data_IF_195986100988
#
_entry.id   IF_195986100988
#
_cell.length_a   1.000
_cell.length_b   1.000
_cell.length_c   1.000
_cell.angle_alpha   90.00
_cell.angle_beta   90.00
_cell.angle_gamma   90.00
#
_symmetry.space_group_name_H-M   'P 1'
#
loop_
_entity.id
_entity.type
_entity.pdbx_description
1 polymer ?
#
# COMPACT_ATOMS: atom_id res chain seq x y z
N UNK A 1 26.21 0.98 19.32
CA UNK A 1 26.41 1.54 18.06
C UNK A 1 26.64 0.52 17.04
N UNK A 2 27.78 0.01 17.20
CA UNK A 2 28.25 -1.23 15.89
C UNK A 2 27.05 -2.09 15.93
N UNK A 3 26.47 -2.70 16.93
CA UNK A 3 25.66 -3.78 17.15
C UNK A 3 24.37 -3.21 16.45
N UNK A 4 23.88 -1.83 16.73
CA UNK A 4 22.60 -1.38 16.17
C UNK A 4 22.77 -0.90 14.78
N UNK A 5 23.71 -0.33 14.56
CA UNK A 5 24.24 -0.09 12.98
C UNK A 5 23.97 -1.37 11.81
N UNK A 6 24.37 -2.65 12.92
CA UNK A 6 24.48 -4.07 12.49
C UNK A 6 22.97 -4.45 12.21
N UNK A 7 22.29 -4.48 13.01
CA UNK A 7 20.80 -4.64 13.06
C UNK A 7 20.31 -3.56 11.88
N UNK A 8 20.31 -2.59 11.60
CA UNK A 8 19.82 -1.86 10.41
C UNK A 8 19.86 -2.21 9.34
N UNK A 9 21.48 -2.79 9.18
CA UNK A 9 22.28 -3.35 7.64
C UNK A 9 21.64 -4.41 7.22
N UNK A 10 21.06 -5.53 8.33
CA UNK A 10 20.79 -6.59 8.39
C UNK A 10 19.12 -6.36 7.96
N UNK A 11 18.50 -5.86 9.04
CA UNK A 11 16.92 -5.64 8.51
C UNK A 11 16.91 -5.05 6.81
N UNK A 12 18.21 -4.51 6.46
CA UNK A 12 18.10 -3.96 5.14
C UNK A 12 18.58 -4.78 4.23
N UNK A 13 19.08 -5.67 4.80
CA UNK A 13 19.43 -6.95 3.66
C UNK A 13 18.52 -8.16 3.72
N UNK A 14 17.42 -7.98 4.55
CA UNK A 14 16.36 -9.01 4.10
C UNK A 14 16.80 -10.32 5.20
N UNK A 15 17.94 -10.05 6.18
CA UNK A 15 18.37 -10.94 7.02
C UNK A 15 17.85 -11.38 8.67
N UNK A 16 16.94 -9.54 8.88
CA UNK A 16 16.24 -9.96 9.95
C UNK A 16 14.88 -9.86 9.58
N UNK A 17 14.17 -10.83 10.44
CA UNK A 17 12.69 -10.61 10.16
C UNK A 17 11.86 -8.88 10.09
N UNK A 18 10.95 -8.46 9.95
CA UNK A 18 10.04 -7.45 10.09
C UNK A 18 9.63 -7.83 10.86
N UNK A 19 8.97 -8.51 11.81
CA UNK A 19 8.37 -8.52 13.15
C UNK A 19 9.63 -8.65 13.98
N UNK A 20 11.20 -9.04 14.10
CA UNK A 20 11.87 -9.61 14.80
C UNK A 20 12.55 -7.88 14.98
N UNK A 21 12.74 -6.99 14.15
CA UNK A 21 13.01 -5.49 13.65
C UNK A 21 12.03 -4.71 14.31
N UNK A 22 10.98 -4.94 13.52
CA UNK A 22 9.53 -4.06 14.90
C UNK A 22 9.86 -4.77 16.31
N UNK A 23 9.90 -5.63 16.98
CA UNK A 23 10.71 -5.91 18.19
C UNK A 23 11.25 -4.95 18.85
N UNK A 24 12.52 -4.88 17.87
CA UNK A 24 13.73 -4.62 18.38
C UNK A 24 13.50 -2.85 17.96
N UNK A 25 13.15 -2.21 17.45
CA UNK A 25 12.51 -1.21 17.57
C UNK A 25 11.68 -0.65 19.04
N UNK A 26 11.02 -1.41 19.43
CA UNK A 26 10.28 -1.06 20.68
C UNK A 26 11.13 -1.17 21.36
N UNK A 27 11.65 -2.23 21.96
CA UNK A 27 12.75 -2.86 22.82
C UNK A 27 14.17 -2.54 23.26
N UNK A 28 15.01 -1.55 22.04
CA UNK A 28 16.30 -1.40 22.45
C UNK A 28 16.40 0.75 22.41
N UNK A 29 16.38 0.86 23.63
CA UNK A 29 16.42 2.30 23.55
C UNK A 29 17.23 2.59 22.76
N UNK A 30 18.84 2.08 22.58
CA UNK A 30 20.33 2.60 21.82
C UNK A 30 19.50 2.76 20.10
N UNK A 31 18.55 2.32 19.65
CA UNK A 31 18.29 2.07 18.38
C UNK A 31 17.40 3.90 18.25
N UNK A 32 16.29 3.51 19.17
CA UNK A 32 15.50 4.92 19.59
C UNK A 32 16.34 6.32 19.32
N UNK A 33 17.30 6.06 20.58
CA UNK A 33 18.49 6.99 20.48
C UNK A 33 19.06 7.52 19.09
N UNK A 34 19.68 6.46 18.09
CA UNK A 34 20.54 6.48 16.80
C UNK A 34 19.42 6.64 16.20
N UNK A 35 18.19 6.74 15.91
CA UNK A 35 17.37 6.48 14.96
C UNK A 35 16.74 8.15 15.02
N UNK A 36 16.58 8.63 16.42
CA UNK A 36 16.35 10.31 16.70
C UNK A 36 17.30 11.09 16.94
N UNK A 37 18.15 10.91 16.30
CA UNK A 37 19.52 11.75 16.65
C UNK A 37 19.26 13.19 16.03
N UNK A 38 18.80 14.47 16.68
CA UNK A 38 18.82 15.21 16.14
C UNK A 38 19.70 16.10 15.45
N UNK A 39 20.99 15.48 15.56
CA UNK A 39 21.88 16.46 14.70
C UNK A 39 21.72 15.85 13.33
N UNK A 40 21.33 15.00 12.87
CA UNK A 40 20.95 14.52 11.26
C UNK A 40 19.71 15.87 10.96
N UNK A 41 20.03 16.09 9.89
CA UNK A 41 19.27 17.05 8.81
C UNK A 41 18.49 16.15 7.63
N UNK A 42 17.13 16.34 7.36
CA UNK A 42 16.12 15.22 7.51
C UNK A 42 15.52 16.63 6.08
N UNK A 43 16.00 17.40 5.89
CA UNK A 43 14.78 18.32 4.93
C UNK A 43 15.54 18.24 3.57
N UNK A 44 14.19 18.22 2.71
CA UNK A 44 14.13 17.35 1.52
C UNK A 44 13.35 16.43 1.47
N UNK A 45 13.68 15.52 2.53
CA UNK A 45 12.72 14.24 2.75
C UNK A 45 11.45 14.15 3.06
N UNK A 46 10.76 13.21 3.62
CA UNK A 46 9.50 12.75 3.76
C UNK A 46 9.82 12.78 5.23
N UNK A 47 11.21 12.74 5.83
CA UNK A 47 11.55 12.59 7.35
C UNK A 47 11.36 14.18 7.77
N UNK A 48 11.53 15.48 6.93
CA UNK A 48 11.97 16.67 7.51
C UNK A 48 10.99 17.25 9.04
N UNK A 49 10.06 16.95 8.75
CA UNK A 49 8.68 17.19 9.87
C UNK A 49 8.93 16.26 10.99
N UNK A 50 9.47 14.83 11.19
CA UNK A 50 9.77 13.90 12.27
C UNK A 50 10.87 13.04 12.65
N UNK A 51 11.29 12.19 12.82
CA UNK A 51 12.33 11.38 13.40
C UNK A 51 12.41 9.92 12.15
N UNK A 52 13.30 9.21 11.92
CA UNK A 52 13.15 7.84 11.25
C UNK A 52 13.11 7.04 12.68
N UNK A 53 13.30 7.28 13.68
CA UNK A 53 12.49 6.25 15.00
C UNK A 53 10.77 6.29 14.68
N UNK A 54 9.93 7.33 15.39
CA UNK A 54 8.88 7.74 14.95
C UNK A 54 8.29 7.41 13.56
N UNK A 55 8.86 7.75 12.45
CA UNK A 55 7.99 6.94 11.08
C UNK A 55 8.39 5.46 11.20
N UNK A 56 9.21 5.37 11.28
CA UNK A 56 9.35 3.67 11.68
C UNK A 56 8.25 2.56 12.34
N UNK A 57 8.28 3.70 13.70
CA UNK A 57 7.05 2.84 14.67
C UNK A 57 5.80 3.19 13.90
N UNK A 58 5.19 4.12 13.42
CA UNK A 58 3.92 4.26 12.59
C UNK A 58 3.48 3.41 11.40
N UNK A 59 4.62 2.48 11.11
CA UNK A 59 4.71 1.51 10.17
C UNK A 59 3.50 0.51 10.20
N UNK A 60 2.85 -0.48 9.86
CA UNK A 60 2.54 -1.47 9.48
C UNK A 60 3.29 -2.62 9.10
N UNK A 61 4.33 -3.63 9.71
CA UNK A 61 4.80 -4.31 9.17
C UNK A 61 4.17 -5.44 8.67
N UNK A 62 3.17 -5.86 9.35
CA UNK A 62 2.61 -6.86 8.44
C UNK A 62 2.18 -5.86 6.89
N UNK A 63 1.94 -5.34 6.10
CA UNK A 63 1.40 -4.56 5.21
C UNK A 63 2.46 -4.70 4.69
N UNK A 64 2.51 -5.11 3.04
CA UNK A 64 3.52 -4.61 2.07
C UNK A 64 4.28 -3.50 2.09
N UNK A 65 3.19 -2.25 1.55
CA UNK A 65 3.83 -1.13 2.00
C UNK A 65 4.60 -0.64 3.08
N UNK A 66 4.08 -1.09 4.21
CA UNK A 66 4.97 -0.76 5.77
C UNK A 66 6.20 -1.23 5.70
N UNK A 67 6.78 -2.58 5.32
CA UNK A 67 7.59 -2.61 5.34
C UNK A 67 8.58 -3.03 3.93
N UNK A 68 8.24 -2.02 2.93
CA UNK A 68 8.71 -1.45 2.16
C UNK A 68 9.09 -0.02 2.24
N UNK A 69 8.50 0.75 2.94
CA UNK A 69 8.44 2.17 3.51
C UNK A 69 9.41 1.94 5.25
N UNK A 70 9.70 0.95 5.51
CA UNK A 70 10.34 0.74 6.60
C UNK A 70 11.85 0.53 6.36
N UNK A 71 11.85 -0.52 5.46
CA UNK A 71 13.39 -0.61 4.68
C UNK A 71 13.90 0.75 4.03
N UNK A 72 13.03 1.75 3.36
CA UNK A 72 13.72 2.19 2.54
C UNK A 72 14.16 3.59 3.55
N UNK A 73 13.35 4.01 4.85
CA UNK A 73 13.26 4.50 5.93
C UNK A 73 14.91 4.33 6.55
N UNK A 74 14.58 3.00 6.52
CA UNK A 74 16.49 2.61 7.25
C UNK A 74 17.68 2.75 6.29
N UNK A 75 17.40 2.55 4.84
CA UNK A 75 18.61 2.63 4.12
C UNK A 75 18.65 3.63 3.74
N UNK A 76 17.85 4.75 4.04
CA UNK A 76 17.78 6.48 3.89
C UNK A 76 18.64 7.36 4.93
N UNK A 77 18.44 6.70 6.21
CA UNK A 77 19.09 6.80 7.46
C UNK A 77 20.55 6.59 7.17
N UNK A 78 20.94 5.17 6.86
CA UNK A 78 21.96 4.56 6.70
C UNK A 78 22.98 5.51 5.75
N UNK A 79 22.35 6.05 4.55
CA UNK A 79 23.08 6.58 3.68
C UNK A 79 23.54 7.91 3.75
N UNK A 80 22.33 8.63 4.83
CA UNK A 80 22.85 10.05 5.86
C UNK A 80 23.81 9.67 6.56
N UNK A 81 24.39 8.19 7.14
CA UNK A 81 25.24 8.84 7.98
C UNK A 81 26.73 8.17 6.90
N UNK A 82 26.47 8.12 6.12
CA UNK A 82 27.76 7.79 5.14
C UNK A 82 27.93 6.03 5.12
N UNK A 83 26.96 5.36 5.74
CA UNK A 83 26.72 3.64 5.39
C UNK A 83 26.36 3.40 4.45
N UNK A 84 27.26 2.22 3.52
CA UNK A 84 26.43 1.53 2.23
C UNK A 84 25.78 0.63 3.12
N UNK A 85 24.56 0.25 2.35
CA UNK A 85 23.81 -0.66 2.61
C UNK A 85 23.17 -1.39 1.14
N UNK A 86 22.96 -2.70 1.31
CA UNK A 86 22.30 -3.34 -0.15
C UNK A 86 21.13 -3.62 -0.27
N UNK A 87 20.22 -3.34 -0.37
CA UNK A 87 19.09 -3.30 0.52
C UNK A 87 18.63 -5.02 -0.24
N UNK A 88 17.67 -5.58 0.15
CA UNK A 88 17.16 -6.72 -0.36
C UNK A 88 15.66 -6.38 -1.20
N UNK A 89 15.76 -7.46 -2.08
CA UNK A 89 14.52 -6.91 -3.35
C UNK A 89 12.92 -7.72 -2.92
N UNK A 90 13.16 -8.12 -1.41
CA UNK A 90 12.30 -8.66 -1.26
C UNK A 90 11.17 -8.05 -0.65
N UNK A 91 10.94 -6.84 -0.40
CA UNK A 91 9.80 -6.19 -0.02
C UNK A 91 9.04 -5.19 -1.23
N UNK A 92 10.37 -4.79 -2.24
CA UNK A 92 9.98 -4.32 -3.43
C UNK A 92 9.27 -5.50 -4.24
N UNK A 93 9.53 -6.07 -4.84
CA UNK A 93 9.02 -7.67 -5.34
C UNK A 93 7.67 -7.82 -4.75
N UNK A 94 7.56 -7.69 -3.46
CA UNK A 94 6.20 -8.14 -2.74
C UNK A 94 5.19 -6.89 -3.24
N UNK A 95 5.25 -6.15 -3.12
CA UNK A 95 4.47 -4.69 -3.21
C UNK A 95 4.35 -4.37 -4.64
N UNK A 96 5.35 -4.74 -5.94
CA UNK A 96 5.36 -4.77 -7.29
C UNK A 96 4.24 -5.80 -7.52
N UNK A 97 4.51 -6.80 -6.97
CA UNK A 97 3.61 -8.16 -7.04
C UNK A 97 2.10 -7.58 -7.11
N UNK A 98 1.97 -6.42 -5.90
CA UNK A 98 0.33 -5.94 -5.94
C UNK A 98 0.15 -5.04 -6.67
N UNK A 99 1.09 -4.23 -6.77
CA UNK A 99 1.03 -3.13 -7.91
C UNK A 99 0.35 -3.66 -9.66
N UNK A 100 1.53 -4.52 -10.09
CA UNK A 100 1.66 -4.97 -11.74
C UNK A 100 0.32 -6.09 -12.18
N UNK A 101 -0.36 -6.64 -10.66
CA UNK A 101 -1.40 -7.72 -10.62
C UNK A 101 -2.66 -6.90 -10.60
N UNK A 102 -2.87 -5.36 -10.09
CA UNK A 102 -4.28 -5.05 -10.15
C UNK A 102 -4.83 -4.45 -10.87
N UNK A 103 -6.26 -4.15 -11.51
CA UNK A 103 -6.99 -4.03 -12.70
C UNK A 103 -6.77 -2.41 -12.50
N UNK A 104 -6.02 -1.86 -13.47
CA UNK A 104 -6.81 -0.27 -13.21
C UNK A 104 -7.97 0.15 -12.83
N UNK A 105 -8.92 -0.49 -13.68
CA UNK A 105 -9.87 0.31 -12.82
C UNK A 105 -10.46 -0.21 -10.63
N UNK A 106 -10.15 -0.74 -10.30
CA UNK A 106 -9.81 -1.35 -9.37
C UNK A 106 -8.81 -0.58 -8.64
N UNK A 107 -9.13 0.35 -7.37
CA UNK A 107 -8.29 0.85 -6.72
C UNK A 107 -8.94 0.71 -5.00
N UNK A 108 -8.51 -0.42 -4.38
CA UNK A 108 -8.52 -1.03 -2.70
C UNK A 108 -7.58 -0.26 -2.02
N UNK A 109 -8.14 -0.38 -0.68
CA UNK A 109 -6.85 -0.31 0.33
C UNK A 109 -6.02 -1.69 0.63
N UNK A 110 -5.03 -1.38 0.77
CA UNK A 110 -3.76 -2.33 0.78
C UNK A 110 -4.65 -3.47 1.62
N UNK A 111 -4.43 -3.35 2.94
CA UNK A 111 -5.17 -4.51 4.08
C UNK A 111 -6.01 -5.10 3.41
N UNK A 112 -7.19 -4.34 2.41
CA UNK A 112 -8.29 -5.55 1.76
C UNK A 112 -7.76 -6.42 0.92
N UNK A 113 -6.51 -6.23 0.35
CA UNK A 113 -5.60 -6.20 -0.87
C UNK A 113 -4.88 -7.87 -0.39
N UNK A 114 -4.23 -7.63 0.39
CA UNK A 114 -3.80 -8.48 1.28
C UNK A 114 -4.53 -9.77 1.86
N UNK A 115 -5.77 -8.91 2.59
CA UNK A 115 -6.75 -10.14 3.16
C UNK A 115 -7.46 -10.96 2.42
N UNK A 116 -7.73 -10.65 1.37
CA UNK A 116 -9.06 -11.26 0.39
C UNK A 116 -8.30 -11.39 -1.45
N UNK A 117 -7.46 -10.93 -1.31
CA UNK A 117 -6.51 -11.21 -3.15
C UNK A 117 -5.28 -11.98 -3.18
N UNK A 118 -4.61 -11.46 -2.14
CA UNK A 118 -2.61 -12.19 -1.78
C UNK A 118 -3.18 -13.57 -1.99
N UNK A 119 -2.45 -14.49 -2.46
CA UNK A 119 -2.34 -16.22 -1.98
C UNK A 119 -1.60 -16.24 -0.46
N UNK A 120 -2.55 -16.98 0.19
CA UNK A 120 -2.06 -17.74 1.38
C UNK A 120 -1.02 -18.29 1.76
N UNK A 121 -0.92 -19.29 0.11
CA UNK A 121 0.22 -20.47 0.16
C UNK A 121 1.42 -19.38 -0.72
N UNK A 122 2.22 -20.09 0.34
CA UNK A 122 3.73 -19.42 -0.41
C UNK A 122 4.34 -20.52 -1.20
N UNK A 123 4.10 -21.62 -1.52
CA UNK A 123 4.61 -22.48 -2.34
C UNK A 123 4.52 -21.88 -3.99
N UNK A 124 3.19 -21.55 -4.29
CA UNK A 124 2.92 -21.18 -5.65
C UNK A 124 4.32 -20.31 -6.21
N UNK A 125 4.22 -20.37 -7.72
CA UNK A 125 5.27 -19.85 -8.41
C UNK A 125 4.87 -18.45 -8.58
N UNK A 126 5.51 -17.24 -8.97
CA UNK A 126 5.31 -16.28 -9.62
C UNK A 126 4.53 -15.84 -10.46
N UNK A 127 4.23 -17.01 -11.70
CA UNK A 127 3.38 -17.08 -12.32
C UNK A 127 1.90 -17.59 -11.79
N UNK A 128 2.00 -18.36 -10.90
CA UNK A 128 0.47 -19.43 -10.41
C UNK A 128 -0.05 -18.28 -9.57
N UNK A 129 0.92 -17.49 -8.50
CA UNK A 129 0.40 -15.90 -7.66
C UNK A 129 -0.23 -15.21 -8.72
N UNK A 130 0.73 -14.83 -9.92
CA UNK A 130 -0.37 -13.62 -10.95
C UNK A 130 -1.24 -14.01 -11.11
N UNK A 131 -1.98 -15.37 -11.63
CA UNK A 131 -3.00 -15.97 -12.13
C UNK A 131 -3.92 -16.06 -10.92
N UNK A 132 -3.75 -16.19 -9.52
CA UNK A 132 -4.61 -16.45 -8.49
C UNK A 132 -5.36 -15.00 -7.93
N UNK A 133 -4.19 -14.08 -7.88
CA UNK A 133 -4.52 -12.27 -7.33
C UNK A 133 -5.31 -11.87 -9.06
N UNK A 134 -5.36 -12.04 -10.33
CA UNK A 134 -6.02 -11.51 -11.03
C UNK A 134 -7.17 -12.47 -11.52
N UNK A 135 -7.64 -14.03 -10.70
CA UNK A 135 -9.15 -14.32 -10.63
C UNK A 135 -9.57 -14.02 -9.27
N UNK A 136 -8.74 -13.67 -8.24
CA UNK A 136 -9.94 -13.33 -7.09
C UNK A 136 -10.17 -11.36 -7.57
N UNK A 137 -9.27 -10.83 -7.99
CA UNK A 137 -9.53 -9.51 -8.46
C UNK A 137 -11.08 -10.13 -9.11
N UNK A 138 -10.98 -10.14 -10.22
CA UNK A 138 -12.23 -10.67 -11.14
C UNK A 138 -13.32 -11.33 -10.22
N UNK A 139 -13.15 -12.36 -8.98
CA UNK A 139 -14.31 -12.94 -8.41
C UNK A 139 -14.85 -11.51 -7.35
N UNK A 140 -13.91 -10.80 -6.77
CA UNK A 140 -14.65 -9.84 -5.79
C UNK A 140 -14.95 -8.56 -6.81
N UNK A 141 -14.36 -7.77 -7.65
CA UNK A 141 -14.69 -6.53 -8.43
C UNK A 141 -15.80 -6.72 -9.25
N UNK A 142 -16.93 -7.34 -9.47
CA UNK A 142 -17.86 -7.11 -10.59
C UNK A 142 -18.56 -6.39 -11.34
N UNK A 143 -18.97 -6.14 -12.54
CA UNK A 143 -19.39 -5.45 -12.91
C UNK A 143 -20.66 -5.71 -14.31
N UNK A 144 -21.42 -5.50 -14.38
CA UNK A 144 -22.15 -5.70 -14.82
C UNK A 144 -21.97 -5.81 -16.50
N UNK A 145 -21.58 -5.18 -17.54
CA UNK A 145 -20.73 -4.94 -18.74
C UNK A 145 -19.79 -4.18 -19.15
N UNK A 146 -19.12 -3.06 -18.41
CA UNK A 146 -17.81 -2.95 -18.44
C UNK A 146 -17.25 -2.29 -17.47
N UNK A 147 -15.82 -2.11 -16.81
CA UNK A 147 -15.07 -1.89 -15.83
C UNK A 147 -15.67 -0.05 -15.90
N UNK A 148 -15.74 0.15 -14.46
CA UNK A 148 -16.01 1.92 -14.65
C UNK A 148 -14.66 2.42 -15.39
N UNK A 149 -15.07 3.64 -16.27
CA UNK A 149 -14.04 4.54 -16.78
C UNK A 149 -13.94 5.65 -16.05
N UNK A 150 -12.66 5.51 -14.88
CA UNK A 150 -12.56 6.55 -13.76
C UNK A 150 -12.23 7.88 -14.93
N UNK A 151 -12.74 8.74 -14.06
CA UNK A 151 -11.60 10.64 -14.49
C UNK A 151 -10.89 10.87 -13.68
N UNK A 152 -11.14 10.33 -12.00
CA UNK A 152 -9.76 10.29 -11.14
C UNK A 152 -9.51 8.64 -10.76
N UNK A 153 -8.99 8.37 -9.61
CA UNK A 153 -8.82 7.13 -9.30
C UNK A 153 -9.50 6.99 -7.92
N UNK A 154 -10.84 6.76 -8.12
CA UNK A 154 -11.59 6.92 -6.16
C UNK A 154 -11.02 5.43 -5.61
N UNK A 155 -11.25 5.27 -4.48
CA UNK A 155 -11.53 3.75 -3.45
C UNK A 155 -12.78 3.19 -4.60
N UNK A 156 -12.83 1.83 -4.42
CA UNK A 156 -14.17 0.95 -4.67
C UNK A 156 -14.90 0.79 -3.76
N UNK A 157 -15.96 1.06 -3.52
CA UNK A 157 -17.04 0.97 -2.98
C UNK A 157 -16.81 -0.78 -1.93
N UNK A 158 -16.35 -1.02 -0.74
CA UNK A 158 -16.58 -1.86 -0.33
C UNK A 158 -17.35 -1.78 1.33
N UNK A 159 -18.50 -2.21 0.93
CA UNK A 159 -19.12 -2.08 2.75
C UNK A 159 -18.75 -3.88 3.64
N UNK A 160 -18.74 -4.04 4.94
CA UNK A 160 -18.98 -5.13 5.34
C UNK A 160 -17.75 -6.36 4.31
N UNK A 161 -16.61 -5.36 3.91
CA UNK A 161 -15.51 -6.63 3.43
C UNK A 161 -16.20 -7.14 2.14
N UNK A 162 -17.28 -6.58 1.40
CA UNK A 162 -17.82 -6.80 0.35
C UNK A 162 -17.49 -5.57 -0.97
N UNK A 163 -16.89 -6.03 -1.87
CA UNK A 163 -17.07 -4.69 -3.00
C UNK A 163 -18.45 -5.11 -3.55
N UNK A 164 -19.16 -3.72 -3.56
CA UNK A 164 -20.25 -3.20 -4.42
C UNK A 164 -20.19 -3.42 -5.65
N UNK A 165 -20.96 -4.03 -6.26
CA UNK A 165 -21.28 -4.57 -7.73
C UNK A 165 -21.43 -3.51 -8.79
N UNK A 166 -20.68 -2.89 -9.81
CA UNK A 166 -20.40 -1.83 -10.42
C UNK A 166 -21.66 -2.05 -11.39
N UNK A 167 -22.42 -1.32 -11.47
CA UNK A 167 -23.77 -1.19 -12.26
C UNK A 167 -23.68 -0.48 -13.87
N UNK A 168 -22.87 0.92 -13.69
CA UNK A 168 -22.43 1.20 -14.90
C UNK A 168 -21.96 2.78 -14.25
N UNK A 169 -22.17 3.78 -15.79
CA UNK A 169 -21.74 5.00 -15.57
C UNK A 169 -23.01 5.74 -16.40
N UNK A 170 -22.87 7.13 -15.98
CA UNK A 170 -23.94 8.16 -16.45
C UNK A 170 -23.02 9.56 -16.73
N UNK A 171 -22.48 9.67 -17.87
CA UNK A 171 -21.52 10.93 -18.49
C UNK A 171 -22.69 12.04 -17.68
N UNK A 172 -22.25 12.84 -17.28
CA UNK A 172 -22.86 14.71 -16.76
C UNK A 172 -22.14 15.48 -18.23
N UNK A 173 -23.03 16.10 -18.67
CA UNK A 173 -22.14 16.84 -19.78
C UNK A 173 -23.29 18.20 -19.92
N UNK A 174 -22.56 19.68 -20.18
CA UNK A 174 -23.31 20.69 -19.94
C UNK A 174 -24.89 20.36 -19.23
N UNK A 175 -24.19 20.50 -17.82
CA UNK A 175 -25.65 20.27 -17.01
C UNK A 175 -25.55 22.03 -16.17
N UNK A 176 -26.90 22.35 -16.40
CA UNK A 176 -27.36 23.49 -16.02
C UNK A 176 -26.59 23.78 -14.25
N UNK A 177 -26.49 22.14 -13.39
CA UNK A 177 -26.77 22.53 -11.88
C UNK A 177 -25.24 22.19 -11.81
N UNK A 178 -24.57 22.12 -12.44
CA UNK A 178 -22.90 21.78 -12.36
C UNK A 178 -21.87 22.57 -13.02
N UNK A 179 -20.89 23.40 -12.84
CA UNK A 179 -20.17 24.21 -13.49
C UNK A 179 -19.05 23.22 -14.37
N UNK A 180 -19.07 22.21 -13.96
CA UNK A 180 -17.95 21.23 -15.06
C UNK A 180 -18.65 19.98 -15.65
N UNK A 181 -18.51 19.40 -16.50
CA UNK A 181 -19.05 17.90 -17.08
C UNK A 181 -18.24 16.89 -16.03
N UNK A 182 -18.53 15.47 -16.14
CA UNK A 182 -18.54 14.96 -15.34
C UNK A 182 -18.66 13.76 -15.59
N UNK A 183 -19.30 12.66 -14.48
CA UNK A 183 -19.48 11.39 -14.41
C UNK A 183 -20.27 10.72 -13.05
N UNK A 184 -21.14 10.17 -12.49
CA UNK A 184 -21.76 9.53 -12.09
C UNK A 184 -21.68 7.92 -12.01
N UNK A 185 -20.66 7.12 -10.82
CA UNK A 185 -20.92 6.17 -11.30
C UNK A 185 -21.50 5.25 -10.47
N UNK A 186 -22.30 4.27 -10.41
CA UNK A 186 -23.04 3.70 -9.62
C UNK A 186 -23.17 2.12 -9.30
N UNK A 187 -23.15 1.81 -8.11
CA UNK A 187 -22.75 1.04 -7.29
C UNK A 187 -24.16 0.20 -6.49
N UNK A 188 -24.00 -1.04 -6.47
CA UNK A 188 -25.02 -1.82 -5.76
C UNK A 188 -24.89 -3.29 -4.68
N UNK A 189 -24.75 -2.71 -3.48
CA UNK A 189 -25.07 -3.56 -2.52
C UNK A 189 -25.88 -4.87 -2.78
N UNK A 190 -25.39 -5.88 -3.37
CA UNK A 190 -25.95 -6.86 -3.73
C UNK A 190 -26.79 -8.06 -2.67
N UNK A 191 -26.26 -7.20 -1.56
CA UNK A 191 -27.14 -8.49 0.24
C UNK A 191 -28.37 -7.38 0.35
N UNK A 192 -28.71 -5.93 0.02
CA UNK A 192 -29.45 -5.42 0.46
C UNK A 192 -30.75 -4.68 -0.42
N UNK A 193 -29.46 -4.69 -2.18
CA UNK A 193 -29.96 -3.73 -3.27
C UNK A 193 -29.45 -2.08 -3.17
N UNK A 194 -29.22 -1.86 -1.93
CA UNK A 194 -28.82 -0.15 -1.61
C UNK A 194 -28.02 0.21 -2.91
N UNK A 195 -28.30 1.29 -3.53
CA UNK A 195 -27.55 1.99 -4.55
C UNK A 195 -26.68 3.10 -4.05
N UNK A 196 -25.28 3.17 -4.54
CA UNK A 196 -24.06 4.24 -4.17
C UNK A 196 -23.45 4.67 -5.52
N UNK A 197 -23.45 6.09 -4.94
CA UNK A 197 -22.80 6.10 -6.09
C UNK A 197 -21.69 7.12 -5.58
N UNK A 198 -20.75 7.12 -6.79
CA UNK A 198 -19.39 8.28 -6.95
C UNK A 198 -19.74 9.37 -7.65
N UNK A 199 -18.86 10.79 -7.57
CA UNK A 199 -19.16 11.58 -8.69
C UNK A 199 -18.03 11.85 -8.58
N UNK A 200 -17.76 12.31 -9.98
CA UNK A 200 -16.11 12.62 -10.25
C UNK A 200 -16.62 14.02 -11.65
N UNK A 201 -16.16 15.09 -11.28
CA UNK A 201 -16.03 16.13 -12.42
C UNK A 201 -14.49 16.77 -12.53
N UNK A 202 -14.58 16.98 -13.50
CA UNK A 202 -12.85 17.51 -14.43
C UNK A 202 -12.54 18.84 -13.60
#
# INVERSE_FOLDING_TARGET
MENDIQTLKDFVGGKVSEKDFEQQLYANPNLEKLLSDPKLDWHGTYLQNTTPFLYLAEQDYKSASGKLNAQGTVSLFLTKIGIESTPSSKFSDEYDLILSTRPKYVNAELNFIEKYILPKDKKLSKAEQKLYIKQQYTELFKYQTQPPKWIQNPNWPIKNDNPLFFLGQVEIKNCYLFHDDGCVYLFVDQETGAIESIKQFY
#
